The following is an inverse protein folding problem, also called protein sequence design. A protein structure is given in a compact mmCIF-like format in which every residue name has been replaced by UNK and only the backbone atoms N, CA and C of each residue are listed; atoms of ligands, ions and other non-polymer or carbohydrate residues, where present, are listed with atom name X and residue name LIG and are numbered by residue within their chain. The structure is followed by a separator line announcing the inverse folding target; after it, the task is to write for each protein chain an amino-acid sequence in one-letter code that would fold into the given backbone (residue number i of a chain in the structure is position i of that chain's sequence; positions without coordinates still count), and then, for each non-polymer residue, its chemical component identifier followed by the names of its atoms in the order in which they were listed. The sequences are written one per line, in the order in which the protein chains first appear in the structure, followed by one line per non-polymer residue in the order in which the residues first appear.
data_IF_925796148840
#
_entry.id   IF_925796148840
#
_cell.length_a   1.000
_cell.length_b   1.000
_cell.length_c   1.000
_cell.angle_alpha   90.00
_cell.angle_beta   90.00
_cell.angle_gamma   90.00
#
_symmetry.space_group_name_H-M   'P 1'
#
loop_
_entity.id
_entity.type
_entity.pdbx_description
1 polymer ?
#
# COMPACT_ATOMS: atom_id res chain seq x y z
N UNK A 1 40.28 1.10 -2.03
CA UNK A 1 39.36 0.13 -1.40
C UNK A 1 37.86 -0.24 -1.57
N UNK A 2 37.38 -0.60 -1.49
CA UNK A 2 35.92 -1.41 -1.67
C UNK A 2 35.10 -0.37 -0.76
N UNK A 3 33.86 -0.09 -0.27
CA UNK A 3 33.15 0.45 0.24
C UNK A 3 32.36 -0.64 1.57
N UNK A 4 32.72 -0.48 2.43
CA UNK A 4 32.61 -1.44 3.65
C UNK A 4 32.00 -0.70 5.07
N UNK A 5 31.21 -1.64 5.44
CA UNK A 5 30.64 -1.08 6.87
C UNK A 5 30.43 -2.78 7.89
N UNK A 6 30.94 -2.57 9.15
CA UNK A 6 30.84 -3.66 10.12
C UNK A 6 30.00 -3.07 10.59
N UNK A 7 28.56 -4.15 11.08
CA UNK A 7 28.04 -4.46 11.80
C UNK A 7 28.20 -4.79 13.43
N UNK A 8 27.85 -4.27 14.13
CA UNK A 8 27.78 -4.79 15.68
C UNK A 8 27.52 -6.07 15.95
N UNK A 9 27.92 -6.66 16.81
CA UNK A 9 27.99 -8.56 17.11
C UNK A 9 26.16 -8.42 17.51
N UNK A 10 25.71 -7.87 17.87
CA UNK A 10 24.70 -7.69 18.41
C UNK A 10 22.91 -6.98 18.21
N UNK A 11 23.45 -6.53 16.57
CA UNK A 11 22.56 -5.95 15.97
C UNK A 11 22.50 -6.63 14.50
N UNK A 12 23.86 -7.68 14.46
CA UNK A 12 23.86 -8.53 12.77
C UNK A 12 22.81 -9.28 12.62
N UNK A 13 22.17 -10.52 13.45
CA UNK A 13 21.34 -11.32 13.48
C UNK A 13 19.88 -10.83 12.77
N UNK A 14 19.35 -9.40 12.69
CA UNK A 14 18.37 -8.92 12.20
C UNK A 14 18.56 -8.78 11.05
N UNK A 15 19.96 -8.66 9.96
CA UNK A 15 20.38 -8.17 8.87
C UNK A 15 20.52 -9.91 8.14
N UNK A 16 20.99 -10.43 9.03
CA UNK A 16 21.53 -11.84 8.71
C UNK A 16 19.79 -12.90 8.75
N UNK A 17 18.81 -12.28 9.21
CA UNK A 17 17.54 -12.99 9.53
C UNK A 17 16.65 -12.46 7.88
N UNK A 18 17.14 -11.43 7.28
CA UNK A 18 16.56 -10.67 5.99
C UNK A 18 15.94 -9.43 6.04
N UNK A 19 16.33 -8.73 7.36
CA UNK A 19 15.58 -7.44 7.65
C UNK A 19 16.59 -6.30 6.63
N UNK A 20 15.72 -5.56 6.16
CA UNK A 20 16.31 -4.50 5.06
C UNK A 20 16.24 -3.63 5.47
N UNK A 21 16.69 -3.06 6.46
CA UNK A 21 16.96 -1.75 6.82
C UNK A 21 18.18 -2.13 8.24
N UNK A 22 18.75 -0.97 7.77
CA UNK A 22 20.53 -0.73 8.62
C UNK A 22 20.71 0.49 9.23
N UNK A 23 20.04 0.56 10.71
CA UNK A 23 20.30 2.33 11.22
C UNK A 23 21.41 2.33 11.68
N UNK A 24 21.90 3.53 11.48
CA UNK A 24 23.28 3.98 12.33
C UNK A 24 23.98 3.69 13.52
N UNK A 25 22.95 3.39 14.54
CA UNK A 25 23.12 2.76 15.57
C UNK A 25 23.46 1.16 15.93
N UNK A 26 23.52 0.58 14.05
CA UNK A 26 23.99 -1.36 14.05
C UNK A 26 25.13 -1.16 13.42
N UNK A 27 26.22 -0.10 13.00
CA UNK A 27 27.38 -0.11 12.26
C UNK A 27 28.33 0.30 13.59
N UNK A 28 29.47 -0.47 13.31
CA UNK A 28 30.47 -0.28 14.44
C UNK A 28 31.68 0.49 13.92
N UNK A 29 32.26 0.06 12.46
CA UNK A 29 32.72 0.89 11.93
C UNK A 29 32.56 0.54 10.05
N UNK A 30 33.55 1.60 9.96
CA UNK A 30 33.48 1.72 8.24
C UNK A 30 34.94 1.74 7.66
N UNK A 31 35.00 1.53 6.47
CA UNK A 31 36.17 1.50 5.76
C UNK A 31 36.12 1.25 4.36
N UNK A 32 36.94 2.42 3.73
CA UNK A 32 36.77 2.87 2.21
C UNK A 32 36.11 4.25 2.31
N UNK A 33 35.87 4.82 0.80
CA UNK A 33 35.00 5.80 0.83
C UNK A 33 33.70 5.30 0.79
N UNK A 34 32.64 5.95 1.25
CA UNK A 34 31.25 5.95 1.22
C UNK A 34 30.48 7.22 0.52
N UNK A 35 29.53 6.95 -0.07
CA UNK A 35 28.95 7.84 -1.15
C UNK A 35 27.61 7.84 -1.26
N UNK A 36 26.87 8.10 -0.96
CA UNK A 36 25.22 8.47 -0.75
C UNK A 36 24.80 7.81 -2.47
N UNK A 37 24.29 6.80 -2.38
CA UNK A 37 23.27 6.33 -3.50
C UNK A 37 24.09 5.35 -4.54
N UNK A 38 25.32 4.77 -3.30
CA UNK A 38 26.60 3.81 -3.80
C UNK A 38 26.06 2.70 -3.29
N UNK A 39 26.42 1.82 -4.07
CA UNK A 39 26.73 0.31 -2.80
C UNK A 39 28.02 0.00 -1.73
N UNK A 40 27.49 -0.59 -1.27
CA UNK A 40 28.70 -0.98 0.03
C UNK A 40 28.27 -2.12 0.98
N UNK A 41 29.55 -3.01 0.65
CA UNK A 41 29.75 -3.78 1.40
C UNK A 41 29.36 -4.47 2.93
N UNK A 42 28.15 -5.07 2.82
CA UNK A 42 27.60 -5.05 4.75
C UNK A 42 28.66 -6.21 5.38
N UNK A 43 29.60 -6.09 6.21
CA UNK A 43 30.14 -7.51 7.14
C UNK A 43 29.53 -7.45 8.79
N UNK A 44 29.82 -9.03 8.84
CA UNK A 44 29.53 -9.20 10.56
C UNK A 44 30.64 -8.39 11.20
N UNK A 45 30.46 -8.68 12.75
CA UNK A 45 31.74 -8.94 13.39
C UNK A 45 32.77 -9.80 13.50
N UNK A 46 32.42 -10.91 13.00
CA UNK A 46 33.38 -11.51 12.39
C UNK A 46 34.53 -11.79 11.08
N UNK A 47 33.98 -10.46 10.62
CA UNK A 47 34.52 -10.28 9.37
C UNK A 47 34.07 -11.04 7.93
N UNK A 48 32.94 -11.32 7.83
CA UNK A 48 32.20 -12.02 7.22
C UNK A 48 31.29 -11.49 6.59
N UNK A 49 31.38 -11.78 5.28
CA UNK A 49 30.33 -11.06 4.05
C UNK A 49 28.36 -11.14 4.62
N UNK A 50 28.00 -10.52 4.91
CA UNK A 50 26.62 -10.44 4.75
C UNK A 50 25.57 -10.29 3.90
N UNK A 51 26.20 -9.34 2.87
CA UNK A 51 25.15 -8.62 1.89
C UNK A 51 25.70 -7.77 0.97
N UNK A 52 25.07 -6.66 0.45
CA UNK A 52 25.06 -5.70 -0.05
C UNK A 52 23.90 -4.38 0.35
N UNK A 53 23.86 -3.36 0.20
CA UNK A 53 23.11 -2.45 0.04
C UNK A 53 22.98 -1.23 -0.40
N UNK A 54 22.40 -0.18 -0.53
CA UNK A 54 22.99 1.54 -0.74
C UNK A 54 23.18 2.03 0.40
N UNK A 55 24.32 2.99 0.45
CA UNK A 55 24.52 3.84 1.74
C UNK A 55 23.45 5.05 1.07
N UNK A 56 23.22 5.74 2.29
CA UNK A 56 23.04 6.95 2.74
C UNK A 56 23.27 7.53 3.64
N UNK A 57 23.90 8.54 3.69
CA UNK A 57 24.26 9.86 4.83
C UNK A 57 22.96 10.09 5.36
N UNK A 58 22.07 10.94 5.28
CA UNK A 58 21.07 11.28 5.43
C UNK A 58 20.19 10.86 5.88
N UNK A 59 19.71 9.82 5.57
CA UNK A 59 18.49 8.47 5.74
C UNK A 59 18.90 8.21 7.36
N UNK A 60 17.40 7.57 7.86
CA UNK A 60 17.56 7.20 9.32
C UNK A 60 17.72 5.70 8.81
N UNK A 61 17.65 5.43 7.12
CA UNK A 61 18.33 3.24 6.87
C UNK A 61 19.46 3.89 6.44
N UNK A 62 20.65 4.10 6.98
CA UNK A 62 21.99 4.11 6.42
C UNK A 62 22.59 3.35 5.91
N UNK A 63 21.85 2.06 5.48
CA UNK A 63 22.04 0.79 4.32
C UNK A 63 20.51 0.20 4.21
N UNK A 64 20.02 0.46 3.26
CA UNK A 64 19.04 -0.50 2.26
C UNK A 64 19.46 -1.66 2.28
N UNK A 65 19.40 -2.71 3.08
CA UNK A 65 19.98 -4.03 2.03
C UNK A 65 18.90 -4.29 0.76
N UNK A 66 20.22 -4.93 -0.30
CA UNK A 66 19.70 -4.92 -1.70
C UNK A 66 19.63 -6.60 -1.95
N UNK A 67 21.05 -7.16 -1.44
CA UNK A 67 20.56 -8.17 -1.22
C UNK A 67 21.80 -9.12 -0.56
N UNK A 68 21.22 -10.30 0.05
CA UNK A 68 22.45 -11.06 1.01
C UNK A 68 23.20 -12.09 0.15
N UNK A 69 24.23 -12.41 1.07
CA UNK A 69 25.35 -13.31 0.00
C UNK A 69 25.33 -14.86 0.13
N UNK A 70 24.26 -15.05 0.72
CA UNK A 70 23.87 -16.64 0.59
C UNK A 70 22.95 -16.84 -0.72
N UNK A 71 22.19 -15.54 -1.59
CA UNK A 71 21.18 -15.94 -2.33
C UNK A 71 21.83 -16.05 -3.71
N UNK A 72 23.17 -16.04 -3.99
CA UNK A 72 24.08 -16.39 -5.38
C UNK A 72 24.06 -15.53 -6.22
N UNK A 73 23.38 -14.01 -5.98
CA UNK A 73 23.20 -12.91 -6.88
C UNK A 73 24.54 -12.23 -7.14
N UNK A 74 24.71 -11.91 -8.62
CA UNK A 74 25.19 -10.85 -9.19
C UNK A 74 25.63 -9.76 -7.91
N UNK A 75 26.35 -9.12 -7.59
CA UNK A 75 26.24 -8.05 -6.59
C UNK A 75 27.10 -7.03 -7.06
N UNK A 76 27.78 -6.89 -7.88
CA UNK A 76 28.98 -6.23 -8.78
C UNK A 76 28.53 -4.83 -9.02
N UNK A 77 27.10 -4.50 -9.00
CA UNK A 77 26.61 -3.03 -9.37
C UNK A 77 24.76 -3.17 -9.25
N UNK A 78 24.12 -2.17 -9.48
CA UNK A 78 23.00 -2.13 -9.58
C UNK A 78 22.00 -2.56 -10.45
N UNK A 79 22.77 -2.77 -11.32
CA UNK A 79 22.00 -3.41 -12.81
C UNK A 79 21.62 -4.70 -12.53
N UNK A 80 22.45 -5.26 -12.00
CA UNK A 80 21.90 -7.11 -12.27
C UNK A 80 21.10 -7.34 -11.15
N UNK A 81 21.56 -6.39 -9.70
CA UNK A 81 20.14 -6.66 -8.68
C UNK A 81 19.09 -6.02 -9.12
N UNK A 82 18.52 -5.30 -9.91
CA UNK A 82 17.36 -4.46 -10.19
C UNK A 82 17.09 -5.54 -11.03
N UNK A 83 17.51 -6.01 -11.95
CA UNK A 83 17.40 -7.12 -12.97
C UNK A 83 16.54 -8.55 -12.38
N UNK A 84 17.52 -8.73 -11.42
CA UNK A 84 17.18 -10.13 -10.79
C UNK A 84 15.99 -9.49 -9.86
N UNK A 85 15.91 -8.83 -9.22
CA UNK A 85 14.69 -8.05 -8.46
C UNK A 85 13.03 -8.30 -9.35
N UNK A 86 13.29 -7.35 -10.15
CA UNK A 86 12.07 -7.25 -11.29
C UNK A 86 11.73 -8.42 -11.83
N UNK A 87 12.25 -8.95 -12.18
CA UNK A 87 12.44 -10.60 -12.64
C UNK A 87 11.45 -10.90 -11.91
N UNK A 88 12.18 -11.28 -10.48
CA UNK A 88 11.46 -12.00 -9.47
C UNK A 88 10.41 -11.69 -9.04
N UNK A 89 9.97 -10.23 -9.07
CA UNK A 89 8.50 -10.09 -8.59
C UNK A 89 7.89 -10.01 -9.42
N UNK A 90 8.15 -10.04 -11.00
CA UNK A 90 7.39 -10.25 -12.28
C UNK A 90 6.88 -11.81 -12.14
N UNK A 91 7.71 -12.77 -12.23
CA UNK A 91 6.90 -14.22 -11.91
C UNK A 91 6.39 -13.98 -10.73
N UNK A 92 6.63 -13.88 -9.18
CA UNK A 92 5.50 -13.40 -8.29
C UNK A 92 4.15 -13.24 -8.73
N UNK A 93 3.95 -12.36 -9.53
CA UNK A 93 2.34 -11.64 -10.22
C UNK A 93 1.88 -12.56 -11.14
N UNK A 94 3.02 -12.91 -11.81
CA UNK A 94 2.61 -14.29 -12.91
C UNK A 94 2.15 -16.05 -12.20
N UNK A 95 2.29 -15.65 -11.04
CA UNK A 95 1.74 -17.09 -10.21
C UNK A 95 0.74 -16.89 -9.75
N UNK A 96 0.39 -15.51 -9.56
CA UNK A 96 -1.04 -14.55 -9.01
C UNK A 96 -1.78 -14.32 -10.13
N UNK A 97 -1.20 -14.95 -11.17
CA UNK A 97 -2.24 -14.39 -12.44
C UNK A 97 -2.89 -13.23 -12.60
N UNK A 98 -2.13 -12.36 -12.50
CA UNK A 98 -1.58 -10.65 -12.94
C UNK A 98 -0.74 -10.60 -13.98
N UNK A 99 -1.46 -10.19 -14.94
CA UNK A 99 -2.73 -9.18 -15.34
C UNK A 99 -3.64 -10.44 -15.49
N UNK A 100 -4.90 -10.22 -15.31
CA UNK A 100 -5.90 -11.34 -16.10
C UNK A 100 -7.33 -10.73 -16.83
N UNK A 101 -8.10 -11.50 -17.21
CA UNK A 101 -9.22 -10.76 -18.42
C UNK A 101 -9.79 -9.44 -17.08
N UNK A 102 -10.37 -9.95 -15.84
CA UNK A 102 -10.86 -8.91 -14.89
C UNK A 102 -9.55 -7.99 -13.94
N UNK A 103 -8.48 -8.05 -14.36
CA UNK A 103 -7.73 -7.63 -13.53
C UNK A 103 -6.63 -6.92 -14.10
N UNK A 104 -5.94 -5.78 -14.81
CA UNK A 104 -5.18 -5.18 -15.66
C UNK A 104 -4.61 -3.78 -14.55
N UNK A 105 -5.31 -3.63 -13.46
CA UNK A 105 -4.54 -2.93 -12.14
C UNK A 105 -3.69 -3.65 -11.21
N UNK A 106 -2.41 -3.18 -11.16
CA UNK A 106 -1.91 -4.42 -9.91
C UNK A 106 -0.85 -3.71 -9.82
N UNK A 107 -0.05 -4.03 -8.43
CA UNK A 107 1.45 -3.58 -8.02
C UNK A 107 2.17 -4.80 -8.53
N UNK A 108 3.11 -4.19 -9.80
CA UNK A 108 4.00 -5.20 -9.91
C UNK A 108 5.60 -5.31 -9.02
N UNK A 109 5.82 -4.16 -8.05
CA UNK A 109 6.71 -4.38 -7.41
C UNK A 109 6.60 -3.45 -5.59
N UNK A 110 6.56 -4.36 -4.98
CA UNK A 110 6.34 -3.44 -3.35
C UNK A 110 7.44 -3.24 -2.83
N UNK A 111 8.69 -2.30 -2.90
CA UNK A 111 9.34 -1.79 -2.19
C UNK A 111 10.30 -2.65 -1.18
N UNK A 112 10.02 -3.15 -0.32
CA UNK A 112 11.01 -3.55 0.73
C UNK A 112 10.83 -5.49 0.18
N UNK A 113 9.69 -5.16 0.52
CA UNK A 113 8.86 -6.78 0.21
C UNK A 113 9.41 -7.58 -1.25
N UNK A 114 9.90 -6.53 -2.34
CA UNK A 114 10.26 -7.44 -3.55
C UNK A 114 12.34 -7.14 -3.46
N UNK A 115 12.24 -6.83 -2.14
CA UNK A 115 14.33 -6.24 -2.36
C UNK A 115 14.32 -5.17 -3.00
N UNK A 116 14.06 -4.19 -3.21
CA UNK A 116 14.62 -2.95 -3.61
C UNK A 116 13.62 -2.02 -2.71
N UNK A 117 14.43 -1.45 -1.48
CA UNK A 117 13.81 -0.69 -0.81
C UNK A 117 13.66 0.52 -1.39
N UNK A 118 12.43 1.42 -1.14
CA UNK A 118 12.01 2.52 -1.32
C UNK A 118 11.59 2.52 -2.94
N UNK A 119 11.38 1.08 -4.05
CA UNK A 119 10.89 1.56 -4.99
C UNK A 119 9.77 1.20 -5.22
N UNK A 120 8.54 1.13 -5.90
CA UNK A 120 7.18 0.61 -6.01
C UNK A 120 6.71 0.86 -7.49
N UNK A 121 5.98 0.14 -8.08
CA UNK A 121 5.63 -0.25 -9.29
C UNK A 121 4.48 -0.59 -9.34
N UNK A 122 3.73 0.28 -10.19
CA UNK A 122 2.22 -0.32 -10.57
C UNK A 122 1.89 -0.12 -11.62
N UNK A 123 1.14 -1.57 -12.43
CA UNK A 123 1.13 -1.39 -13.72
C UNK A 123 -0.62 -1.56 -13.84
N UNK A 124 -0.73 -0.53 -14.47
CA UNK A 124 -2.16 -0.10 -15.44
C UNK A 124 -2.05 -0.28 -16.78
N UNK A 125 -2.29 -1.47 -17.43
CA UNK A 125 -2.23 -2.33 -18.48
C UNK A 125 -0.63 -1.61 -19.22
N UNK A 126 -0.43 -0.79 -20.09
CA UNK A 126 0.48 -0.47 -20.46
C UNK A 126 1.50 0.61 -19.75
N UNK A 127 0.77 0.98 -19.38
CA UNK A 127 0.97 1.86 -18.00
C UNK A 127 2.34 1.72 -16.86
N UNK A 128 3.51 1.85 -16.43
CA UNK A 128 4.42 1.41 -15.57
C UNK A 128 4.02 2.83 -14.40
N UNK A 129 3.64 3.25 -13.93
CA UNK A 129 3.96 4.22 -12.68
C UNK A 129 4.76 3.86 -11.48
N UNK A 130 5.74 4.34 -11.81
CA UNK A 130 6.90 4.10 -10.60
C UNK A 130 7.07 5.32 -9.49
N UNK A 131 6.75 4.74 -8.45
CA UNK A 131 7.40 5.57 -6.97
C UNK A 131 8.60 5.26 -6.53
N UNK A 132 9.18 6.51 -6.56
CA UNK A 132 10.63 6.51 -6.04
C UNK A 132 10.76 7.55 -4.47
N UNK A 133 11.08 6.82 -3.44
CA UNK A 133 10.86 7.36 -1.78
C UNK A 133 12.65 6.98 -1.24
N UNK A 134 13.45 6.73 -1.89
CA UNK A 134 14.77 7.02 -1.68
C UNK A 134 15.99 7.06 -2.33
N UNK A 135 16.79 7.66 -2.05
CA UNK A 135 17.61 8.34 -2.69
C UNK A 135 18.58 7.84 -3.79
N UNK A 136 18.94 6.78 -3.58
CA UNK A 136 19.35 5.56 -4.88
C UNK A 136 18.54 5.17 -6.08
N UNK A 137 17.40 4.81 -5.76
CA UNK A 137 15.88 4.44 -6.59
C UNK A 137 16.35 5.67 -8.13
N UNK A 138 16.15 7.26 -7.40
CA UNK A 138 16.24 8.28 -8.13
C UNK A 138 17.77 8.16 -8.69
N UNK A 139 18.77 8.35 -8.02
CA UNK A 139 19.91 7.77 -8.37
C UNK A 139 20.22 6.90 -9.86
N UNK A 140 19.39 5.98 -9.34
CA UNK A 140 19.26 4.99 -10.53
C UNK A 140 18.03 4.76 -11.42
N UNK A 141 17.36 6.14 -11.76
CA UNK A 141 16.43 6.08 -12.50
C UNK A 141 16.58 5.74 -13.79
N UNK A 142 17.44 5.89 -14.53
CA UNK A 142 17.77 5.57 -15.97
C UNK A 142 18.22 3.73 -15.97
N UNK A 143 18.85 3.23 -15.47
CA UNK A 143 18.85 1.72 -15.02
C UNK A 143 17.42 1.28 -14.41
N UNK A 144 17.03 1.33 -13.97
CA UNK A 144 15.39 0.90 -13.48
C UNK A 144 14.54 1.11 -14.92
N UNK A 145 13.99 2.35 -15.46
CA UNK A 145 13.79 2.70 -16.51
C UNK A 145 14.14 1.31 -17.54
N UNK A 146 15.70 1.20 -17.93
CA UNK A 146 15.31 0.27 -19.05
C UNK A 146 15.30 -1.03 -18.56
N UNK A 147 15.43 -1.31 -17.44
CA UNK A 147 15.18 -2.96 -16.83
C UNK A 147 13.43 -3.10 -17.17
N UNK A 148 12.92 -1.80 -16.73
CA UNK A 148 11.19 -1.86 -17.25
C UNK A 148 10.98 -2.36 -18.42
N UNK A 149 11.62 -1.65 -18.97
CA UNK A 149 11.48 -1.41 -20.68
C UNK A 149 11.58 -2.80 -21.31
N UNK A 150 12.80 -3.18 -20.96
CA UNK A 150 13.25 -4.78 -21.01
C UNK A 150 12.04 -6.21 -20.72
N UNK A 151 11.22 -5.68 -19.61
CA UNK A 151 10.38 -6.38 -19.23
C UNK A 151 9.06 -6.45 -19.45
N UNK A 152 8.81 -4.95 -20.46
CA UNK A 152 7.48 -4.68 -20.81
C UNK A 152 7.90 -3.95 -21.89
N UNK A 153 8.06 -4.08 -23.17
CA UNK A 153 8.59 -3.18 -23.94
C UNK A 153 7.62 -2.11 -24.82
N UNK A 154 6.81 -2.84 -24.81
CA UNK A 154 5.68 -1.35 -24.84
C UNK A 154 4.50 -0.45 -24.14
N UNK A 155 5.38 -0.76 -22.88
CA UNK A 155 5.02 0.08 -21.81
C UNK A 155 5.31 1.46 -21.50
N UNK A 156 4.58 2.62 -21.24
CA UNK A 156 4.75 3.75 -20.93
C UNK A 156 5.05 3.96 -19.26
N UNK A 157 6.35 4.46 -18.98
CA UNK A 157 6.85 4.58 -17.70
C UNK A 157 6.42 5.96 -17.15
N UNK A 158 5.68 5.95 -16.65
CA UNK A 158 5.49 7.36 -15.24
C UNK A 158 5.63 7.42 -13.86
N UNK A 159 6.99 8.00 -14.00
CA UNK A 159 7.70 8.51 -12.63
C UNK A 159 7.45 9.57 -11.65
N UNK A 160 6.89 9.10 -10.58
CA UNK A 160 6.38 9.93 -9.08
C UNK A 160 7.09 10.12 -8.23
N UNK A 161 7.81 10.86 -8.04
CA UNK A 161 9.49 10.79 -6.88
C UNK A 161 8.01 11.15 -5.73
N UNK A 162 8.51 10.79 -4.45
CA UNK A 162 7.72 10.85 -3.19
C UNK A 162 8.97 12.02 -2.56
N UNK A 163 8.52 13.31 -2.87
CA UNK A 163 9.37 14.59 -2.62
C UNK A 163 9.29 14.52 -0.93
N UNK A 164 8.54 14.16 -0.12
CA UNK A 164 8.56 14.22 1.21
C UNK A 164 9.79 13.06 2.00
N UNK A 165 9.84 11.85 1.71
CA UNK A 165 10.25 10.45 1.92
C UNK A 165 11.92 11.21 1.25
N UNK A 166 12.21 11.76 0.52
CA UNK A 166 13.01 11.83 -1.05
C UNK A 166 14.06 13.26 -0.52
N UNK A 167 13.25 14.35 0.69
CA UNK A 167 13.80 15.05 1.23
C UNK A 167 14.37 14.33 2.54
N UNK A 168 13.57 13.67 3.46
CA UNK A 168 14.45 13.03 4.32
C UNK A 168 15.54 12.31 4.04
N UNK A 169 15.92 11.86 3.10
CA UNK A 169 16.78 10.99 2.52
C UNK A 169 18.03 11.88 1.89
N UNK A 170 17.92 13.31 1.75
CA UNK A 170 19.23 14.42 1.41
C UNK A 170 18.92 14.60 -0.39
N UNK A 171 17.88 14.05 -1.09
CA UNK A 171 17.61 14.42 -2.05
C UNK A 171 16.98 16.10 -2.42
N UNK A 172 17.87 16.85 -3.18
CA UNK A 172 17.26 18.19 -3.21
C UNK A 172 17.32 18.32 -4.56
N UNK A 173 16.65 17.87 -5.80
CA UNK A 173 17.07 17.92 -6.83
C UNK A 173 15.23 18.49 -7.49
N UNK A 174 14.93 19.32 -8.03
CA UNK A 174 13.64 19.67 -8.55
C UNK A 174 12.97 18.60 -9.44
N UNK A 175 11.78 18.10 -8.76
CA UNK A 175 11.26 17.20 -9.52
C UNK A 175 10.16 18.12 -10.57
N UNK A 176 10.55 18.07 -11.94
CA UNK A 176 10.27 18.32 -12.88
C UNK A 176 9.72 17.70 -14.20
N UNK A 177 8.56 16.49 -13.64
CA UNK A 177 8.15 16.01 -14.74
C UNK A 177 6.38 15.93 -14.98
N UNK A 178 6.13 16.36 -15.47
CA UNK A 178 4.62 16.72 -15.74
C UNK A 178 4.28 15.38 -16.70
N UNK A 179 3.48 14.21 -16.33
CA UNK A 179 3.08 13.54 -16.86
C UNK A 179 1.43 13.59 -16.60
N UNK A 180 0.90 13.95 -17.82
CA UNK A 180 -0.53 13.73 -17.76
C UNK A 180 -0.86 12.56 -19.08
N UNK A 181 -1.47 11.59 -18.18
CA UNK A 181 -2.12 10.56 -18.98
C UNK A 181 -3.31 9.73 -18.17
N UNK A 182 -3.56 9.15 -19.10
CA UNK A 182 -4.96 8.68 -18.23
C UNK A 182 -4.97 7.16 -19.09
N UNK A 183 -5.64 6.06 -18.42
CA UNK A 183 -5.60 5.00 -18.73
C UNK A 183 -7.00 4.24 -17.87
N UNK A 184 -7.97 3.65 -18.76
CA UNK A 184 -8.71 3.15 -18.45
C UNK A 184 -8.25 1.35 -17.80
N UNK A 185 -8.64 0.79 -16.88
CA UNK A 185 -8.13 -0.49 -16.45
C UNK A 185 -9.25 -1.20 -15.68
N UNK A 186 -9.42 -2.66 -15.41
CA UNK A 186 -9.90 -3.40 -14.94
C UNK A 186 -9.13 -3.69 -13.58
N UNK A 187 -9.67 -3.79 -12.38
CA UNK A 187 -9.63 -4.24 -11.25
C UNK A 187 -11.30 -5.04 -10.63
N UNK A 188 -10.51 -6.52 -10.67
CA UNK A 188 -11.60 -7.64 -10.42
C UNK A 188 -13.15 -7.31 -10.88
N UNK A 189 -13.03 -7.32 -12.46
CA UNK A 189 -14.39 -6.77 -13.21
C UNK A 189 -14.71 -4.90 -13.25
N UNK A 190 -14.02 -4.43 -12.16
CA UNK A 190 -14.99 -3.10 -13.15
C UNK A 190 -13.77 -2.37 -13.49
N UNK A 191 -14.41 -1.14 -14.31
CA UNK A 191 -13.34 -0.35 -15.23
C UNK A 191 -13.27 0.48 -14.94
N UNK A 192 -12.49 0.71 -14.32
CA UNK A 192 -11.67 2.37 -14.00
C UNK A 192 -11.13 3.44 -14.14
N UNK A 193 -11.47 4.51 -14.88
CA UNK A 193 -10.82 5.64 -15.81
C UNK A 193 -9.53 6.06 -14.21
N UNK A 194 -8.50 6.11 -14.67
CA UNK A 194 -7.59 6.78 -14.08
C UNK A 194 -6.76 7.55 -14.54
N UNK A 195 -6.43 8.71 -13.94
CA UNK A 195 -5.76 9.83 -14.28
C UNK A 195 -4.53 10.08 -13.72
N UNK A 196 -3.48 9.81 -14.16
CA UNK A 196 -2.26 10.41 -13.73
C UNK A 196 -1.65 12.04 -14.36
N UNK A 197 -2.29 12.42 -13.14
CA UNK A 197 -2.29 13.65 -13.31
C UNK A 197 -1.12 14.03 -11.89
N UNK A 198 -0.23 15.30 -11.92
CA UNK A 198 0.21 16.07 -11.01
C UNK A 198 0.69 15.70 -9.37
N UNK A 199 1.30 14.62 -9.05
CA UNK A 199 2.44 14.50 -8.15
C UNK A 199 2.09 14.39 -6.98
N UNK A 200 0.09 14.12 -7.00
CA UNK A 200 0.14 13.63 -5.32
C UNK A 200 -0.37 12.22 -4.97
N UNK A 201 -0.77 11.53 -5.98
CA UNK A 201 -1.72 10.14 -5.57
C UNK A 201 -1.58 9.25 -6.47
N UNK A 202 -0.91 7.86 -6.48
CA UNK A 202 -1.14 6.95 -7.44
C UNK A 202 -2.46 6.54 -7.74
N UNK A 203 -3.36 7.34 -9.02
CA UNK A 203 -4.44 7.13 -9.22
C UNK A 203 -5.50 6.35 -8.42
N UNK A 204 -5.38 4.92 -8.46
CA UNK A 204 -6.38 3.76 -7.98
C UNK A 204 -5.65 3.22 -6.53
N UNK A 205 -6.73 2.96 -5.41
CA UNK A 205 -6.15 2.03 -4.31
C UNK A 205 -6.16 0.65 -4.47
N UNK A 206 -5.49 0.21 -5.59
CA UNK A 206 -5.18 -1.22 -5.82
C UNK A 206 -4.83 -2.33 -4.56
N UNK A 207 -4.57 -1.92 -3.73
CA UNK A 207 -4.52 -2.70 -2.40
C UNK A 207 -5.66 -2.97 -1.56
N UNK A 208 -6.47 -2.41 -2.09
CA UNK A 208 -7.92 -2.68 -1.38
C UNK A 208 -9.04 -4.11 -2.41
N UNK A 209 -8.53 -3.88 -3.26
CA UNK A 209 -9.05 -4.72 -4.29
C UNK A 209 -9.83 -6.20 -3.42
N UNK A 210 -9.19 -7.12 -3.23
CA UNK A 210 -9.74 -8.23 -2.94
C UNK A 210 -10.26 -8.43 -1.64
N UNK A 211 -10.52 -7.17 -0.76
CA UNK A 211 -11.53 -6.38 0.35
C UNK A 211 -13.02 -6.05 -0.37
N UNK A 212 -12.73 -5.10 -1.87
CA UNK A 212 -13.48 -5.20 -2.53
C UNK A 212 -14.44 -6.00 -2.86
N UNK A 213 -13.88 -7.55 -3.34
CA UNK A 213 -14.21 -8.52 -3.88
C UNK A 213 -15.21 -9.47 -2.90
N UNK A 214 -14.24 -9.16 -1.27
CA UNK A 214 -14.99 -9.47 -0.02
C UNK A 214 -16.80 -9.19 0.27
N UNK A 215 -16.48 -7.87 -0.07
CA UNK A 215 -17.77 -7.15 0.27
C UNK A 215 -18.84 -7.38 -1.05
N UNK A 216 -18.51 -7.16 -2.03
CA UNK A 216 -18.93 -7.42 -3.57
C UNK A 216 -20.16 -8.90 -2.88
N UNK A 217 -19.07 -10.05 -2.96
CA UNK A 217 -19.51 -11.20 -2.74
C UNK A 217 -20.65 -11.46 -1.33
N UNK A 218 -20.99 -10.55 -0.44
CA UNK A 218 -21.57 -10.34 0.23
C UNK A 218 -22.95 -9.63 -0.27
N UNK A 219 -23.03 -8.49 -1.42
CA UNK A 219 -23.69 -7.43 -1.27
C UNK A 219 -25.16 -7.63 -1.94
N UNK A 220 -24.90 -8.75 -2.59
CA UNK A 220 -26.40 -9.10 -3.65
C UNK A 220 -27.71 -8.77 -2.84
N UNK A 221 -28.74 -7.98 -3.31
CA UNK A 221 -29.81 -8.08 -2.33
C UNK A 221 -29.94 -7.55 -1.52
N UNK A 222 -29.07 -6.78 -0.79
CA UNK A 222 -28.90 -5.69 0.28
C UNK A 222 -28.52 -4.41 -0.05
N UNK A 223 -29.18 -3.53 1.00
CA UNK A 223 -28.42 -1.84 0.94
C UNK A 223 -27.13 -2.52 1.85
N UNK A 224 -26.04 -0.77 1.29
CA UNK A 224 -24.99 -1.32 1.32
C UNK A 224 -24.39 0.71 1.49
N UNK A 225 -23.76 0.71 2.81
CA UNK A 225 -23.31 2.33 2.68
C UNK A 225 -21.75 2.29 2.80
N UNK A 226 -20.90 3.13 1.84
CA UNK A 226 -19.87 3.06 1.56
C UNK A 226 -19.44 4.54 2.38
N UNK A 227 -18.64 4.41 3.01
CA UNK A 227 -18.59 6.13 3.88
C UNK A 227 -16.84 5.71 3.70
N UNK A 228 -16.35 7.04 3.37
CA UNK A 228 -15.19 7.27 3.01
C UNK A 228 -14.66 6.55 1.51
N UNK A 229 -15.61 6.68 0.38
CA UNK A 229 -15.81 6.35 -0.63
C UNK A 229 -14.82 6.51 -1.58
N UNK A 230 -14.23 7.59 -1.94
CA UNK A 230 -13.28 7.97 -3.01
C UNK A 230 -13.60 7.69 -4.11
N UNK A 231 -12.84 6.86 -5.14
CA UNK A 231 -13.31 6.35 -6.44
C UNK A 231 -14.69 5.81 -6.90
N UNK A 232 -14.74 5.33 -5.35
CA UNK A 232 -16.04 4.04 -5.50
C UNK A 232 -15.71 2.64 -5.37
N UNK A 233 -14.46 2.63 -4.71
CA UNK A 233 -13.58 1.08 -4.30
C UNK A 233 -15.23 0.27 -4.39
N UNK A 234 -15.61 0.16 -3.53
CA UNK A 234 -16.69 -0.30 -2.48
C UNK A 234 -18.04 -0.80 -3.15
N UNK A 235 -17.97 0.85 -3.17
CA UNK A 235 -19.27 1.09 -4.02
C UNK A 235 -19.25 0.31 -5.06
N UNK A 236 -18.85 0.49 -6.30
CA UNK A 236 -19.10 -0.11 -7.65
C UNK A 236 -18.74 -1.37 -7.65
N UNK A 237 -18.43 -2.13 -7.10
CA UNK A 237 -17.88 -3.97 -6.47
C UNK A 237 -19.39 -4.13 -6.06
N UNK A 238 -19.82 -3.53 -4.97
CA UNK A 238 -20.70 -3.84 -4.50
C UNK A 238 -22.44 -3.71 -5.85
N UNK A 239 -22.42 -3.32 -6.20
CA UNK A 239 -23.57 -2.41 -7.46
C UNK A 239 -23.22 -3.49 -8.46
N UNK A 240 -22.20 -3.95 -8.46
CA UNK A 240 -21.72 -4.50 -10.04
C UNK A 240 -22.04 -6.23 -9.45
N UNK A 241 -21.69 -6.50 -8.26
CA UNK A 241 -22.85 -7.11 -7.63
C UNK A 241 -23.93 -7.75 -7.31
N UNK A 242 -25.48 -7.01 -7.79
CA UNK A 242 -26.37 -6.93 -7.55
C UNK A 242 -26.55 -6.31 -6.32
N UNK A 243 -26.09 -5.58 -5.72
CA UNK A 243 -26.47 -4.72 -4.54
C UNK A 243 -28.34 -3.97 -4.72
N UNK A 244 -29.06 -4.02 -3.74
CA UNK A 244 -30.41 -3.23 -4.14
C UNK A 244 -30.27 -2.24 -4.01
N UNK A 245 -29.20 -1.36 -3.32
CA UNK A 245 -29.14 0.20 -3.51
C UNK A 245 -27.93 0.43 -2.88
N UNK A 246 -26.76 1.18 -3.35
CA UNK A 246 -26.05 1.38 -2.85
C UNK A 246 -25.38 2.88 -2.17
N UNK A 247 -25.18 3.51 -1.59
CA UNK A 247 -24.97 4.97 -0.87
C UNK A 247 -23.20 5.23 -0.72
N UNK A 248 -22.85 5.97 -1.83
CA UNK A 248 -21.56 6.09 -1.30
C UNK A 248 -20.93 7.67 -1.27
N UNK A 249 -20.31 7.91 -0.06
CA UNK A 249 -20.01 9.33 0.77
C UNK A 249 -18.63 9.60 0.78
N UNK A 250 -18.24 10.65 -0.19
CA UNK A 250 -17.05 11.48 0.54
C UNK A 250 -16.93 13.07 0.43
N UNK A 251 -16.02 13.64 1.36
CA UNK A 251 -15.75 14.79 1.22
C UNK A 251 -15.29 15.42 0.71
N UNK A 252 -15.04 14.73 -0.65
CA UNK A 252 -13.60 15.36 -1.69
C UNK A 252 -15.17 14.91 -3.16
N UNK A 253 -15.49 16.49 -3.52
CA UNK A 253 -16.40 16.37 -4.98
C UNK A 253 -15.60 15.77 -6.16
N UNK A 254 -14.31 16.09 -6.08
CA UNK A 254 -13.74 15.66 -7.27
C UNK A 254 -13.39 14.09 -7.19
N UNK A 255 -13.36 13.29 -6.28
CA UNK A 255 -13.43 12.23 -5.79
C UNK A 255 -14.86 11.60 -6.62
N UNK A 256 -15.50 12.20 -6.03
CA UNK A 256 -17.29 11.73 -6.16
C UNK A 256 -17.98 11.93 -7.48
N UNK A 257 -16.85 12.98 -8.45
CA UNK A 257 -17.25 13.12 -10.17
C UNK A 257 -16.47 11.95 -10.83
N UNK A 258 -15.19 11.62 -10.51
CA UNK A 258 -14.94 10.39 -10.76
C UNK A 258 -15.62 9.01 -10.40
N UNK A 259 -16.06 8.89 -8.86
CA UNK A 259 -16.77 7.49 -8.75
C UNK A 259 -18.00 7.46 -9.76
N UNK A 260 -18.83 8.81 -9.68
CA UNK A 260 -19.76 8.99 -10.91
C UNK A 260 -19.14 8.55 -12.10
N UNK A 261 -18.54 8.86 -12.99
CA UNK A 261 -17.80 8.87 -14.23
C UNK A 261 -17.58 6.93 -14.37
N UNK A 262 -16.83 6.65 -13.05
CA UNK A 262 -16.66 5.27 -12.99
C UNK A 262 -18.33 4.19 -12.82
N UNK A 263 -19.26 4.62 -12.02
CA UNK A 263 -20.25 3.91 -12.37
C UNK A 263 -21.23 3.77 -13.84
N UNK A 264 -20.89 4.89 -14.27
CA UNK A 264 -21.75 5.43 -15.71
C UNK A 264 -20.39 4.89 -16.52
N UNK A 265 -19.48 4.35 -16.75
CA UNK A 265 -18.58 3.10 -17.66
C UNK A 265 -18.69 1.67 -17.21
N UNK A 266 -19.50 1.10 -15.82
CA UNK A 266 -20.12 -0.04 -15.48
C UNK A 266 -21.11 0.03 -16.00
N UNK A 267 -21.77 0.97 -16.16
CA UNK A 267 -23.39 0.94 -16.51
C UNK A 267 -24.58 0.56 -15.29
N UNK A 268 -23.86 1.18 -13.85
CA UNK A 268 -24.49 1.22 -12.63
C UNK A 268 -25.03 2.27 -12.46
N UNK A 269 -26.30 2.20 -12.15
CA UNK A 269 -27.23 3.65 -11.60
C UNK A 269 -27.93 3.11 -10.27
N UNK A 270 -27.58 1.98 -9.64
CA UNK A 270 -27.86 1.78 -8.46
C UNK A 270 -27.20 2.47 -7.37
N UNK A 271 -26.80 3.49 -7.47
CA UNK A 271 -25.69 4.10 -6.49
C UNK A 271 -25.79 5.30 -6.30
N UNK A 272 -26.44 6.08 -5.36
CA UNK A 272 -26.34 7.40 -4.40
C UNK A 272 -25.05 7.27 -4.29
N UNK A 273 -24.32 8.93 -5.42
CA UNK A 273 -23.27 9.49 -4.23
C UNK A 273 -23.53 10.43 -3.51
N UNK A 274 -22.90 10.97 -2.75
CA UNK A 274 -22.77 12.00 -1.96
C UNK A 274 -21.50 12.54 -1.35
N UNK A 275 -21.36 14.16 -1.71
CA UNK A 275 -20.62 14.85 -1.44
C UNK A 275 -20.78 15.44 -0.03
N UNK A 276 -20.21 15.03 0.93
CA UNK A 276 -20.51 15.00 2.52
C UNK A 276 -19.41 14.39 3.32
N UNK A 277 -19.27 15.02 4.51
CA UNK A 277 -18.80 14.35 5.62
C UNK A 277 -19.30 13.17 5.75
N UNK A 278 -18.50 11.66 5.90
CA UNK A 278 -18.87 10.93 6.13
C UNK A 278 -19.37 10.27 7.61
N UNK A 279 -18.87 11.16 8.34
CA UNK A 279 -19.47 11.17 10.17
C UNK A 279 -20.82 11.31 10.15
N UNK A 280 -21.40 12.56 9.27
CA UNK A 280 -22.76 12.59 9.14
C UNK A 280 -23.69 11.56 8.80
N UNK A 281 -23.20 10.23 8.40
CA UNK A 281 -23.58 9.42 7.90
C UNK A 281 -23.40 7.75 9.01
N UNK A 282 -22.74 8.48 9.73
CA UNK A 282 -22.79 7.20 10.92
C UNK A 282 -24.06 6.78 11.57
N UNK A 283 -24.92 8.03 11.37
CA UNK A 283 -26.29 8.12 11.86
C UNK A 283 -27.40 7.20 11.19
N UNK A 284 -27.06 7.02 10.30
CA UNK A 284 -27.99 6.21 9.25
C UNK A 284 -27.49 4.97 9.21
N UNK A 285 -26.78 4.12 9.52
CA UNK A 285 -26.05 2.96 9.75
C UNK A 285 -26.97 2.09 10.10
N UNK A 286 -28.18 2.48 10.63
CA UNK A 286 -29.31 1.36 10.60
C UNK A 286 -30.18 0.95 9.83
N UNK A 287 -29.72 1.66 8.59
CA UNK A 287 -30.66 1.45 7.50
C UNK A 287 -30.41 0.65 6.12
N UNK A 288 -29.11 0.40 6.85
CA UNK A 288 -28.24 -0.84 5.58
C UNK A 288 -27.91 -1.48 5.87
N UNK A 289 -27.72 -3.39 5.51
CA UNK A 289 -27.31 -4.50 5.49
C UNK A 289 -25.70 -4.67 5.89
N UNK A 290 -25.02 -3.71 5.19
CA UNK A 290 -23.39 -4.02 5.05
C UNK A 290 -22.97 -2.57 4.96
N UNK A 291 -22.02 -1.66 5.89
CA UNK A 291 -21.35 -0.81 6.40
C UNK A 291 -19.94 -1.12 6.01
N UNK A 292 -19.27 -0.03 5.74
CA UNK A 292 -17.83 0.43 4.93
C UNK A 292 -17.52 1.27 5.42
N UNK A 293 -16.45 1.61 6.44
CA UNK A 293 -15.85 2.10 6.91
C UNK A 293 -14.37 2.24 6.68
N UNK A 294 -13.96 2.83 5.73
CA UNK A 294 -12.03 3.03 5.07
C UNK A 294 -12.17 4.36 5.42
N UNK A 295 -11.58 5.18 6.81
CA UNK A 295 -10.91 6.34 6.68
C UNK A 295 -9.75 6.44 6.47
N UNK A 296 -9.30 7.80 5.99
CA UNK A 296 -8.01 8.05 5.62
C UNK A 296 -7.10 7.50 6.46
N UNK A 297 -5.61 7.92 5.91
CA UNK A 297 -4.41 7.28 7.14
C UNK A 297 -4.48 8.40 8.45
N UNK A 298 -5.09 7.97 9.09
CA UNK A 298 -5.02 8.88 10.40
C UNK A 298 -3.53 9.19 11.37
N UNK A 299 -2.83 7.48 11.39
CA UNK A 299 -1.63 8.01 12.14
C UNK A 299 -0.29 7.80 11.26
N UNK A 300 0.22 8.90 10.83
CA UNK A 300 1.16 9.20 10.05
C UNK A 300 2.78 8.49 10.43
N UNK A 301 2.19 8.98 12.03
CA UNK A 301 3.67 8.31 13.03
C UNK A 301 3.10 7.84 14.41
N UNK A 302 4.48 6.89 15.05
CA UNK A 302 3.98 6.71 16.19
C UNK A 302 3.39 7.85 17.49
N UNK A 303 3.60 8.87 16.99
CA UNK A 303 3.66 10.28 18.05
C UNK A 303 2.25 10.71 18.00
N UNK A 304 1.22 10.12 17.09
CA UNK A 304 -0.24 10.16 16.82
C UNK A 304 -1.12 9.50 16.46
N UNK A 305 -0.61 8.37 17.56
CA UNK A 305 -1.11 7.05 17.51
C UNK A 305 -2.71 6.90 18.38
N UNK A 306 -2.03 7.71 19.55
CA UNK A 306 -3.35 7.93 20.30
C UNK A 306 -4.65 8.59 20.29
N UNK A 307 -4.18 9.90 19.31
CA UNK A 307 -5.36 10.77 18.55
C UNK A 307 -6.11 10.23 17.92
N UNK A 308 -5.44 9.24 16.54
CA UNK A 308 -6.09 8.30 15.91
C UNK A 308 -6.71 6.99 16.83
N UNK A 309 -6.10 6.57 17.31
CA UNK A 309 -7.09 5.33 18.60
C UNK A 309 -8.01 6.27 19.01
N UNK A 310 -8.13 7.42 19.29
CA UNK A 310 -9.78 8.08 20.08
C UNK A 310 -10.70 8.58 18.75
N UNK A 311 -9.96 8.63 17.70
CA UNK A 311 -10.95 8.97 16.20
C UNK A 311 -11.19 7.41 15.85
N UNK A 312 -10.91 6.61 15.45
CA UNK A 312 -10.87 5.23 15.49
C UNK A 312 -12.40 4.55 16.20
N UNK A 313 -11.94 5.33 17.92
CA UNK A 313 -13.27 4.94 18.88
C UNK A 313 -14.60 5.58 18.72
N UNK A 314 -14.28 6.63 18.31
CA UNK A 314 -15.52 7.60 17.68
C UNK A 314 -16.04 6.98 16.93
N UNK A 315 -15.21 6.90 15.67
CA UNK A 315 -15.90 5.90 14.57
C UNK A 315 -16.63 5.01 14.53
N UNK A 316 -15.92 3.98 15.00
CA UNK A 316 -16.88 2.87 15.52
C UNK A 316 -17.61 2.61 16.28
N UNK A 317 -17.73 3.35 17.61
CA UNK A 317 -18.95 3.78 18.52
C UNK A 317 -20.04 4.52 17.87
N UNK A 318 -19.75 5.37 17.43
CA UNK A 318 -21.35 6.02 16.63
C UNK A 318 -22.03 5.13 15.37
N UNK A 319 -20.99 4.17 14.90
CA UNK A 319 -21.67 3.47 13.61
C UNK A 319 -22.36 2.58 14.25
N UNK A 320 -21.50 2.16 14.93
CA UNK A 320 -22.18 0.68 16.33
C UNK A 320 -23.74 1.18 17.02
N UNK A 321 -23.63 2.24 17.31
CA UNK A 321 -24.68 2.65 18.15
C UNK A 321 -26.31 2.39 16.89
N UNK A 322 -25.67 3.30 15.85
CA UNK A 322 -26.99 2.79 14.99
C UNK A 322 -27.32 1.40 14.48
N UNK A 323 -26.28 0.72 13.77
CA UNK A 323 -26.70 -0.53 12.84
C UNK A 323 -27.43 -1.89 13.97
N UNK A 324 -28.17 -2.56 13.07
CA UNK A 324 -28.89 -3.25 13.82
C UNK A 324 -28.52 -4.93 13.59
N UNK A 325 -28.98 -5.26 14.53
CA UNK A 325 -28.38 -6.79 14.89
C UNK A 325 -28.50 -7.62 13.47
N UNK A 326 -27.62 -8.28 12.99
CA UNK A 326 -28.04 -8.97 11.29
C UNK A 326 -26.98 -8.44 10.43
N UNK A 327 -26.95 -6.77 11.27
CA UNK A 327 -25.99 -6.26 9.95
C UNK A 327 -24.25 -6.48 10.31
N UNK A 328 -23.49 -5.99 8.63
CA UNK A 328 -22.05 -6.41 8.80
C UNK A 328 -21.34 -4.99 8.51
N UNK A 329 -20.22 -4.69 9.33
CA UNK A 329 -19.27 -3.44 9.25
C UNK A 329 -17.86 -4.34 8.07
N UNK A 330 -17.84 -3.99 7.09
CA UNK A 330 -16.35 -4.07 6.60
C UNK A 330 -15.13 -2.79 7.12
N UNK A 331 -14.22 -2.52 8.14
CA UNK A 331 -13.48 -1.67 8.19
C UNK A 331 -12.16 -1.53 8.21
N UNK A 332 -11.63 -0.74 7.83
CA UNK A 332 -10.27 -0.82 7.43
C UNK A 332 -9.35 0.32 7.93
N UNK A 333 -7.91 0.09 8.38
CA UNK A 333 -7.06 0.72 9.03
C UNK A 333 -5.80 0.49 7.95
N UNK A 334 -5.04 1.90 7.39
CA UNK A 334 -4.11 1.91 6.33
C UNK A 334 -2.90 2.36 6.98
N UNK A 335 -2.47 2.08 8.56
CA UNK A 335 -1.09 2.51 8.87
C UNK A 335 -0.61 1.05 10.04
N UNK A 336 0.41 1.03 9.93
CA UNK A 336 1.12 -0.36 10.25
C UNK A 336 1.70 0.25 11.71
N UNK A 337 1.31 1.68 12.23
CA UNK A 337 1.01 2.08 13.78
C UNK A 337 0.56 1.32 14.46
N UNK A 338 -0.71 0.68 13.76
CA UNK A 338 -1.43 0.00 14.47
C UNK A 338 -1.72 -1.48 14.15
N UNK A 339 -1.48 -2.66 15.16
CA UNK A 339 -1.27 -4.08 15.04
C UNK A 339 -2.36 -4.60 14.58
N UNK A 340 -2.74 -5.29 13.51
CA UNK A 340 -4.00 -5.95 13.06
C UNK A 340 -5.02 -6.34 14.47
N UNK A 341 -4.33 -6.98 15.79
CA UNK A 341 -4.85 -7.64 17.08
C UNK A 341 -5.28 -6.00 17.54
N UNK A 342 -4.39 -5.01 17.99
CA UNK A 342 -5.07 -3.93 18.63
C UNK A 342 -6.22 -3.13 17.80
N UNK A 343 -6.09 -3.06 16.47
CA UNK A 343 -7.27 -3.05 15.55
C UNK A 343 -8.45 -3.52 15.77
N UNK A 344 -8.63 -5.07 15.52
CA UNK A 344 -9.84 -5.86 16.23
C UNK A 344 -9.84 -5.55 17.56
N UNK A 345 -9.26 -5.32 18.94
CA UNK A 345 -9.41 -5.31 20.00
C UNK A 345 -10.21 -3.84 20.25
N UNK A 346 -9.83 -2.79 19.69
CA UNK A 346 -10.35 -1.34 19.68
C UNK A 346 -11.97 -1.27 18.69
N UNK A 347 -11.85 -1.73 17.61
CA UNK A 347 -13.44 -2.43 17.03
C UNK A 347 -14.47 -2.69 17.91
N UNK A 348 -13.89 -4.05 18.37
CA UNK A 348 -14.75 -4.78 19.26
C UNK A 348 -15.06 -4.51 20.70
N UNK A 349 -14.17 -3.82 21.14
CA UNK A 349 -14.49 -2.89 22.63
C UNK A 349 -15.51 -1.66 22.38
N UNK A 350 -15.53 -0.74 21.01
CA UNK A 350 -16.53 0.14 21.01
C UNK A 350 -18.39 -1.25 21.09
N UNK A 351 -18.22 -1.79 19.78
CA UNK A 351 -19.50 -2.21 20.32
C UNK A 351 -19.92 -2.87 21.87
N UNK A 352 -19.11 -3.10 22.24
CA UNK A 352 -19.69 -3.53 24.10
C UNK A 352 -19.91 -2.36 24.40
N UNK A 353 -19.46 -1.12 24.02
CA UNK A 353 -19.23 -0.35 24.91
C UNK A 353 -20.98 0.73 24.36
N UNK A 354 -21.51 0.06 23.73
CA UNK A 354 -23.06 0.60 22.98
C UNK A 354 -24.11 -0.54 23.46
N UNK A 355 -23.60 -1.43 24.00
CA UNK A 355 -24.44 -2.79 24.59
C UNK A 355 -24.68 -4.00 23.48
N UNK A 356 -23.94 -4.10 22.64
CA UNK A 356 -23.84 -4.85 21.62
C UNK A 356 -22.22 -5.60 21.43
N UNK A 357 -22.58 -7.11 20.57
CA UNK A 357 -22.00 -7.83 20.46
C UNK A 357 -21.68 -7.79 19.12
N UNK A 358 -20.28 -7.90 18.87
CA UNK A 358 -19.50 -7.84 17.75
C UNK A 358 -18.76 -9.52 17.19
N UNK A 359 -19.12 -9.76 15.96
CA UNK A 359 -18.61 -11.09 15.95
C UNK A 359 -17.72 -10.90 14.85
N UNK A 360 -16.26 -11.18 14.69
CA UNK A 360 -15.03 -11.11 13.84
C UNK A 360 -15.22 -12.40 12.80
N UNK A 361 -15.69 -11.94 11.79
CA UNK A 361 -15.88 -13.04 10.62
C UNK A 361 -14.57 -12.87 10.20
N UNK A 362 -13.57 -12.20 9.86
CA UNK A 362 -12.09 -11.94 9.43
C UNK A 362 -11.61 -11.19 9.25
N UNK A 363 -10.36 -11.27 9.33
CA UNK A 363 -9.12 -10.38 9.32
C UNK A 363 -8.44 -10.43 8.10
N UNK A 364 -8.53 -9.18 7.38
CA UNK A 364 -7.75 -9.28 6.11
C UNK A 364 -6.36 -8.00 6.06
N UNK A 365 -5.46 -8.17 4.90
CA UNK A 365 -4.72 -7.67 4.79
C UNK A 365 -4.62 -6.36 3.08
N UNK A 366 -3.81 -6.31 3.08
CA UNK A 366 -3.79 -5.68 1.40
C UNK A 366 -3.80 -7.20 0.39
N UNK A 367 -4.07 -6.49 -0.95
CA UNK A 367 -4.19 -7.61 -2.02
C UNK A 367 -2.75 -8.31 -2.23
N UNK A 368 -3.25 -9.39 -2.61
CA UNK A 368 -1.83 -10.44 -2.58
C UNK A 368 -0.78 -10.09 -3.61
N UNK A 369 -0.88 -8.81 -4.74
CA UNK A 369 0.48 -8.38 -5.31
C UNK A 369 1.01 -7.22 -3.98
N UNK A 370 0.48 -7.16 -3.02
CA UNK A 370 1.04 -6.31 -2.36
C UNK A 370 1.26 -6.69 -1.06
N UNK A 371 2.60 -8.33 -1.27
CA UNK A 371 3.25 -8.55 -0.54
C UNK A 371 3.83 -7.97 0.73
N UNK A 372 3.79 -8.56 2.07
CA UNK A 372 4.14 -8.71 3.16
C UNK A 372 5.58 -9.39 3.05
N UNK A 373 7.30 -8.60 3.25
CA UNK A 373 8.18 -9.93 3.43
C UNK A 373 7.88 -9.95 5.03
N UNK A 374 8.63 -11.38 5.24
CA UNK A 374 8.41 -12.29 6.54
C UNK A 374 9.47 -11.43 7.63
N UNK A 375 10.49 -11.36 6.88
CA UNK A 375 11.17 -10.18 8.26
C UNK A 375 11.78 -9.24 8.32
N UNK A 376 10.52 -8.52 7.84
CA UNK A 376 9.91 -7.20 7.52
C UNK A 376 8.31 -6.97 7.77
N UNK A 377 8.26 -7.47 9.28
CA UNK A 377 6.43 -7.00 9.04
C UNK A 377 6.11 -5.69 9.57
N UNK A 378 6.90 -4.69 9.37
CA UNK A 378 6.38 -2.96 9.44
C UNK A 378 5.97 -2.70 8.16
N UNK A 379 6.39 -3.53 7.05
CA UNK A 379 5.98 -3.70 5.61
C UNK A 379 4.04 -4.02 5.65
N UNK A 380 3.51 -4.68 6.47
CA UNK A 380 1.91 -4.67 6.70
C UNK A 380 1.31 -3.21 7.20
N UNK A 381 0.85 -2.76 6.10
CA UNK A 381 0.15 -1.06 6.64
C UNK A 381 -1.28 -1.20 6.32
N UNK A 382 -2.03 -1.64 6.14
CA UNK A 382 -3.17 -2.49 5.85
C UNK A 382 -3.69 -3.53 6.42
N UNK A 383 -4.59 -3.45 7.06
CA UNK A 383 -5.86 -3.93 7.91
C UNK A 383 -7.14 -3.53 7.64
N UNK A 384 -8.19 -4.82 7.05
CA UNK A 384 -9.61 -4.71 7.13
C UNK A 384 -10.11 -5.80 7.91
N UNK A 385 -11.09 -5.75 8.47
CA UNK A 385 -12.05 -6.29 9.54
C UNK A 385 -13.45 -6.38 9.02
N UNK A 386 -13.80 -7.87 8.74
CA UNK A 386 -15.16 -7.84 8.61
C UNK A 386 -15.75 -8.24 9.78
N UNK A 387 -16.88 -7.64 10.26
CA UNK A 387 -17.38 -7.87 11.41
C UNK A 387 -18.94 -7.96 11.08
N UNK A 388 -19.77 -8.90 11.98
CA UNK A 388 -20.98 -9.02 12.19
C UNK A 388 -21.44 -8.18 13.46
N UNK A 389 -22.68 -7.74 13.57
CA UNK A 389 -23.06 -7.35 14.64
C UNK A 389 -24.10 -8.09 15.20
N UNK A 390 -24.48 -8.44 16.35
CA UNK A 390 -25.15 -9.44 17.02
C UNK A 390 -26.32 -8.92 18.14
#
# INVERSE_FOLDING_TARGET
MKAKITLLAAKQNTVLRGHPWIFPKAIARTSGKLTTGHLVEIYSAEDGLIGIGAYNEHSLYRVRVLALANEGLDMSDFRPLIRHRLHQAKRVRDCLNLPDQQTTAYRLFNSEADGLSGLTIDRFNQICVVASSAYWVEANREIISEVIQELFPSDQIIWIPQVKPLGQDGWKQAVTEEAQSTAQVLEAGILYQVEFAHAQKTGLFIDQRENHKRVADLAKGKKVLDLYTYTGGFALHAAKAGAEQVTAVDSSGQAIAQAQNNATLNGLDNIEFIEADARDYLVKAGEYDIVILDPPKLVPSQQHLQKAKNYYRFLHREVFKNMKPGSLLMTCNCSSALSSQEFCSLVSGQAAAVGKQARILGVYGPASCHPTLSSFPEGNYLTAVLVAVV
#
